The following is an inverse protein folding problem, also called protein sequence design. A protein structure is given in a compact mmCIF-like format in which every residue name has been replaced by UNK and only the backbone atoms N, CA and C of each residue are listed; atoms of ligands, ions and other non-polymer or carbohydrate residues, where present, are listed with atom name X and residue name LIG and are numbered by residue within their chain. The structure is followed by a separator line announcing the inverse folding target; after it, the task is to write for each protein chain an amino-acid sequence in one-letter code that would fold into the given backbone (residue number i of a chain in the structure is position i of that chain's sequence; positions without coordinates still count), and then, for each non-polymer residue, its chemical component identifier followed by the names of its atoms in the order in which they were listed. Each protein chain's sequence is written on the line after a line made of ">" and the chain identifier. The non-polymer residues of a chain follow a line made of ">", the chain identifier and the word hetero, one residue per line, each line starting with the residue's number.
data_IF_725904695659
#
_entry.id   IF_725904695659
#
_cell.length_a   1.000
_cell.length_b   1.000
_cell.length_c   1.000
_cell.angle_alpha   90.00
_cell.angle_beta   90.00
_cell.angle_gamma   90.00
#
_symmetry.space_group_name_H-M   'P 1'
#
loop_
_entity.id
_entity.type
_entity.pdbx_description
1 polymer ?
#
# COMPACT_ATOMS: atom_id res chain seq x y z
N UNK A 1 -3.42 19.51 20.46
CA UNK A 1 -2.64 18.71 20.74
C UNK A 1 -2.96 17.75 20.25
N UNK A 2 -2.71 16.81 18.74
CA UNK A 2 -2.80 15.57 18.47
C UNK A 2 -1.60 14.63 19.49
N UNK A 3 -2.37 14.12 20.01
CA UNK A 3 -1.79 13.01 20.94
C UNK A 3 -1.27 11.78 19.53
N UNK A 4 0.10 11.95 18.98
CA UNK A 4 0.84 11.08 18.01
C UNK A 4 0.73 10.07 18.68
N UNK A 5 0.08 9.16 18.06
CA UNK A 5 0.14 7.32 19.10
C UNK A 5 1.47 6.34 18.47
N UNK A 6 1.96 6.12 19.05
CA UNK A 6 3.55 5.37 19.05
C UNK A 6 3.19 4.39 18.15
N UNK A 7 4.11 3.99 16.88
CA UNK A 7 3.81 3.13 15.95
C UNK A 7 4.98 2.35 15.92
N UNK A 8 5.11 1.53 17.18
CA UNK A 8 6.73 1.09 17.00
C UNK A 8 6.76 -0.10 16.01
N UNK A 9 5.76 -0.68 15.54
CA UNK A 9 6.25 -1.78 14.42
C UNK A 9 6.55 -1.03 12.95
N UNK A 10 5.28 0.07 13.02
CA UNK A 10 5.44 0.69 11.63
C UNK A 10 6.59 2.05 11.57
N UNK A 11 6.91 2.25 12.86
CA UNK A 11 8.24 3.05 12.93
C UNK A 11 9.82 2.11 12.39
N UNK A 12 9.46 0.79 12.97
CA UNK A 12 11.05 0.02 11.77
C UNK A 12 10.30 -0.80 10.44
N UNK A 13 9.44 -0.61 9.68
CA UNK A 13 9.56 -1.12 8.43
C UNK A 13 9.37 0.37 7.35
N UNK A 14 10.23 0.63 6.75
CA UNK A 14 10.33 0.81 4.84
C UNK A 14 10.07 0.31 3.91
N UNK A 15 9.71 -1.16 4.15
CA UNK A 15 9.27 -2.36 2.82
C UNK A 15 8.51 -3.53 3.10
N UNK A 16 8.25 -3.82 2.26
CA UNK A 16 7.60 -5.39 2.43
C UNK A 16 8.46 -6.35 2.92
N UNK A 17 10.21 -6.07 2.40
CA UNK A 17 11.02 -7.03 3.05
C UNK A 17 11.04 -6.81 4.63
N UNK A 18 10.82 -6.08 5.36
CA UNK A 18 11.17 -5.57 6.62
C UNK A 18 9.81 -6.02 7.55
N UNK A 19 8.70 -5.66 6.72
CA UNK A 19 7.54 -6.39 7.64
C UNK A 19 7.48 -8.28 7.38
N UNK A 20 8.27 -8.54 6.45
CA UNK A 20 8.66 -10.25 6.29
C UNK A 20 9.41 -10.84 7.09
N UNK A 21 9.91 -9.77 8.25
CA UNK A 21 10.72 -10.06 9.51
C UNK A 21 9.80 -10.41 10.71
N UNK A 22 8.44 -9.63 10.26
CA UNK A 22 7.71 -9.77 12.05
C UNK A 22 7.27 -11.23 11.99
N UNK A 23 6.74 -11.34 13.47
CA UNK A 23 6.18 -12.62 13.84
C UNK A 23 4.81 -12.65 13.43
N UNK A 24 4.28 -13.74 13.06
CA UNK A 24 2.84 -13.59 12.98
C UNK A 24 1.68 -12.77 13.77
N UNK A 25 2.40 -13.34 15.32
CA UNK A 25 1.31 -12.37 16.23
C UNK A 25 1.65 -11.10 16.36
N UNK A 26 2.40 -10.11 15.85
CA UNK A 26 2.85 -9.09 15.39
C UNK A 26 1.80 -8.53 14.71
N UNK A 27 1.55 -8.81 13.23
CA UNK A 27 0.65 -8.71 12.59
C UNK A 27 -0.85 -7.66 12.84
N UNK A 28 -1.37 -8.28 13.79
CA UNK A 28 -2.61 -7.46 14.30
C UNK A 28 -2.57 -6.42 14.98
N UNK A 29 -1.55 -5.89 15.51
CA UNK A 29 -0.30 -4.89 16.19
C UNK A 29 0.12 -3.41 14.95
N UNK A 30 0.61 -4.78 13.85
CA UNK A 30 1.12 -3.91 13.01
C UNK A 30 -0.05 -3.09 11.60
N UNK A 31 -1.55 -3.72 11.84
CA UNK A 31 -2.53 -3.79 10.82
C UNK A 31 -3.01 -2.21 11.99
N UNK A 32 -3.13 -2.25 13.46
CA UNK A 32 -3.64 -1.47 14.06
C UNK A 32 -2.81 0.31 14.16
N UNK A 33 -1.64 -0.23 13.90
CA UNK A 33 -0.65 0.87 13.49
C UNK A 33 -0.92 1.33 12.35
N UNK A 34 -1.55 0.88 11.15
CA UNK A 34 -0.88 1.30 10.25
C UNK A 34 -2.73 1.84 9.69
N UNK A 35 -3.64 1.17 10.64
CA UNK A 35 -4.81 2.03 10.72
C UNK A 35 -4.93 3.11 10.77
N UNK A 36 -4.02 3.41 12.01
CA UNK A 36 -4.14 5.02 12.99
C UNK A 36 -3.15 5.76 11.81
N UNK A 37 -2.18 5.41 11.50
CA UNK A 37 -1.25 5.91 10.17
C UNK A 37 -2.25 6.67 9.21
N UNK A 38 -3.21 5.61 8.47
CA UNK A 38 -3.97 5.67 7.40
C UNK A 38 -5.22 6.85 7.91
N UNK A 39 -5.92 7.14 8.85
CA UNK A 39 -6.30 7.70 9.56
C UNK A 39 -5.94 9.29 9.66
N UNK A 40 -4.84 9.26 10.11
CA UNK A 40 -4.34 10.91 10.18
C UNK A 40 -3.44 11.25 9.03
N UNK A 41 -3.32 10.56 8.25
CA UNK A 41 -2.65 11.30 6.97
C UNK A 41 -4.11 11.20 5.72
N UNK A 42 -5.13 10.69 5.87
CA UNK A 42 -6.51 11.17 5.16
C UNK A 42 -7.39 12.87 6.00
N UNK A 43 -7.47 12.56 7.06
CA UNK A 43 -7.63 13.70 7.99
C UNK A 43 -7.43 14.96 7.43
N UNK A 44 -5.58 14.97 6.97
CA UNK A 44 -5.10 16.11 6.60
C UNK A 44 -5.02 16.34 5.50
N UNK A 45 -5.32 15.23 4.36
CA UNK A 45 -4.96 15.62 3.03
C UNK A 45 -6.64 15.55 2.56
N UNK A 46 -7.50 14.51 3.13
CA UNK A 46 -8.47 13.92 2.24
C UNK A 46 -8.12 13.06 1.66
N UNK A 47 -9.97 12.08 1.04
CA UNK A 47 -8.95 10.83 0.02
C UNK A 47 -10.68 10.00 0.34
N UNK A 48 -9.91 8.61 -0.24
CA UNK A 48 -11.34 7.77 -0.02
C UNK A 48 -10.17 6.86 1.56
N UNK A 49 -10.97 7.08 2.62
CA UNK A 49 -10.88 6.38 3.82
C UNK A 49 -11.76 5.19 3.90
N UNK A 50 -13.02 5.25 3.61
CA UNK A 50 -13.83 3.94 3.95
C UNK A 50 -12.70 2.25 2.91
N UNK A 51 -12.29 2.79 1.92
CA UNK A 51 -11.81 2.23 1.14
C UNK A 51 -10.84 1.72 1.41
N UNK A 52 -9.81 2.58 2.13
CA UNK A 52 -8.68 1.87 2.53
C UNK A 52 -8.26 1.13 4.05
N UNK A 53 -9.11 1.91 5.14
CA UNK A 53 -9.48 1.12 6.11
C UNK A 53 -9.75 -0.08 5.79
N UNK A 54 -10.86 -0.62 4.77
CA UNK A 54 -11.25 -2.13 4.45
C UNK A 54 -10.55 -2.99 4.07
N UNK A 55 -8.93 -2.69 3.72
CA UNK A 55 -8.15 -3.23 3.07
C UNK A 55 -6.99 -3.44 4.18
N UNK A 56 -6.63 -2.98 5.23
CA UNK A 56 -5.84 -2.96 5.48
C UNK A 56 -5.32 -4.27 6.29
N UNK A 57 -5.86 -5.19 6.81
CA UNK A 57 -5.92 -5.99 7.55
C UNK A 57 -4.97 -7.49 5.92
N UNK A 58 -5.53 -6.77 4.87
CA UNK A 58 -5.16 -7.66 3.55
C UNK A 58 -3.65 -7.17 2.99
N UNK A 59 -4.05 -5.95 3.35
CA UNK A 59 -2.54 -5.01 2.72
C UNK A 59 -1.58 -5.32 3.69
N UNK A 60 -1.85 -5.87 4.82
CA UNK A 60 -0.44 -6.49 5.57
C UNK A 60 -0.22 -7.93 4.93
N UNK A 61 -1.51 -8.87 5.01
CA UNK A 61 -1.16 -10.46 4.62
C UNK A 61 -0.38 -10.18 3.18
N UNK A 62 -1.10 -9.67 2.42
CA UNK A 62 -0.23 -9.85 1.04
C UNK A 62 1.45 -9.49 1.05
N UNK A 63 1.55 -8.41 1.64
CA UNK A 63 2.87 -7.84 1.75
C UNK A 63 3.52 -8.63 2.92
N UNK A 64 3.03 -9.67 3.67
CA UNK A 64 3.51 -10.61 4.42
C UNK A 64 4.08 -12.07 3.85
N UNK A 65 2.89 -12.26 2.65
CA UNK A 65 2.83 -13.80 2.31
C UNK A 65 3.60 -13.56 1.16
N UNK A 66 3.61 -12.28 -0.01
CA UNK A 66 3.88 -12.08 -1.01
C UNK A 66 5.27 -11.82 -1.34
N UNK A 67 6.31 -12.13 -2.11
CA UNK A 67 7.74 -11.46 -1.98
C UNK A 67 7.20 -10.23 -3.01
N UNK A 68 6.81 -9.25 -2.46
CA UNK A 68 6.67 -8.07 -3.59
C UNK A 68 8.05 -7.15 -3.82
N UNK A 69 8.38 -6.32 -4.79
CA UNK A 69 7.72 -6.43 -6.15
C UNK A 69 8.05 -7.60 -6.98
N UNK A 70 8.85 -8.41 -6.45
CA UNK A 70 8.75 -9.71 -7.78
C UNK A 70 7.32 -10.15 -7.87
N UNK A 71 6.81 -10.76 -6.99
CA UNK A 71 5.82 -10.78 -7.19
C UNK A 71 4.45 -9.67 -7.65
N UNK A 72 3.84 -9.61 -8.69
CA UNK A 72 2.87 -8.79 -8.90
C UNK A 72 1.79 -8.11 -8.58
N UNK A 73 1.84 -7.17 -7.45
CA UNK A 73 -0.14 -7.00 -6.48
C UNK A 73 -0.15 -5.71 -7.24
N UNK A 74 -1.39 -6.07 -8.07
CA UNK A 74 -2.23 -5.03 -8.65
C UNK A 74 -3.15 -5.18 -7.62
N UNK A 75 -3.77 -3.45 -7.80
CA UNK A 75 -4.62 -3.21 -7.04
C UNK A 75 -5.97 -2.61 -8.09
N UNK A 76 -6.93 -3.11 -8.15
CA UNK A 76 -7.98 -2.64 -9.01
C UNK A 76 -8.78 -1.30 -8.51
N UNK A 77 -9.02 -0.43 -9.48
CA UNK A 77 -9.27 0.99 -9.22
C UNK A 77 -8.22 1.73 -8.62
N UNK A 78 -7.59 1.29 -7.84
CA UNK A 78 -6.48 1.27 -6.49
C UNK A 78 -6.13 2.64 -5.59
N UNK A 79 -7.38 3.08 -5.30
CA UNK A 79 -8.50 4.24 -4.50
C UNK A 79 -7.78 4.16 -2.91
N UNK A 80 -8.01 2.41 -2.57
CA UNK A 80 -7.57 1.68 -1.45
C UNK A 80 -6.55 1.31 -1.38
N UNK A 81 -5.34 2.14 -1.74
CA UNK A 81 -4.02 1.72 -2.11
C UNK A 81 -3.03 2.90 -0.90
N UNK A 82 -3.72 3.24 -0.08
CA UNK A 82 -3.03 4.00 0.84
C UNK A 82 -1.92 3.32 1.74
N UNK A 83 -3.03 2.03 2.62
CA UNK A 83 -2.05 1.35 3.24
C UNK A 83 -0.66 0.42 2.57
N UNK A 84 -1.12 0.42 1.14
CA UNK A 84 0.18 -0.18 0.38
C UNK A 84 1.05 0.91 0.19
N UNK A 85 0.91 2.23 0.00
CA UNK A 85 2.15 3.05 0.07
C UNK A 85 2.86 3.41 1.11
N UNK A 86 2.18 3.31 2.38
CA UNK A 86 2.62 3.43 3.37
C UNK A 86 3.96 2.29 3.30
N UNK A 87 3.48 0.89 3.53
CA UNK A 87 4.09 0.05 3.57
C UNK A 87 5.09 -0.36 2.50
N UNK A 88 5.62 0.46 1.25
CA UNK A 88 6.29 0.60 0.43
C UNK A 88 7.00 1.90 -0.15
N UNK A 89 7.45 2.49 1.42
CA UNK A 89 8.58 3.24 1.39
C UNK A 89 7.82 5.11 0.98
N UNK A 90 6.67 5.01 1.25
CA UNK A 90 6.03 6.23 1.09
C UNK A 90 5.41 6.83 2.21
N UNK A 91 5.78 5.98 3.59
CA UNK A 91 4.59 6.73 4.87
C UNK A 91 5.22 8.71 4.85
N UNK A 92 6.63 8.82 4.92
CA UNK A 92 7.41 10.02 5.19
C UNK A 92 6.67 10.94 4.08
N UNK A 93 6.02 10.55 2.58
CA UNK A 93 5.45 11.22 2.16
C UNK A 93 3.58 11.34 1.86
N UNK A 94 3.31 10.69 2.57
CA UNK A 94 2.01 10.46 2.28
C UNK A 94 1.13 11.21 3.11
N UNK A 95 1.24 12.26 3.29
CA UNK A 95 0.69 13.68 3.71
C UNK A 95 0.76 14.68 2.76
N UNK A 96 1.18 14.04 1.72
CA UNK A 96 1.35 14.59 0.30
C UNK A 96 -0.23 14.14 -0.76
N UNK A 97 -0.47 12.96 -0.45
CA UNK A 97 -1.72 12.23 -1.17
C UNK A 97 -2.31 13.16 -1.48
N UNK A 98 -2.41 13.01 -3.02
CA UNK A 98 -3.66 14.34 -4.02
C UNK A 98 -3.52 15.54 -3.80
N UNK A 99 -2.36 15.89 -3.43
CA UNK A 99 -1.73 17.51 -3.17
C UNK A 99 -1.05 17.23 -4.56
N UNK A 100 -1.01 18.95 -5.27
CA UNK A 100 0.22 19.10 -6.86
C UNK A 100 1.66 18.62 -6.25
N UNK A 101 2.14 17.78 -6.76
CA UNK A 101 3.76 17.22 -6.65
C UNK A 101 3.92 16.25 -5.80
N UNK A 102 2.73 15.75 -5.29
CA UNK A 102 2.38 14.76 -3.95
C UNK A 102 2.20 13.58 -4.39
N UNK A 103 1.74 12.49 -3.84
CA UNK A 103 1.51 11.44 -3.95
C UNK A 103 0.01 11.34 -4.82
N UNK A 104 0.13 10.15 -5.46
CA UNK A 104 -1.20 10.31 -6.12
C UNK A 104 -2.21 9.58 -5.55
N UNK A 105 -3.98 9.81 -5.43
CA UNK A 105 -4.75 8.89 -4.95
C UNK A 105 -5.23 7.85 -5.27
N UNK A 106 -4.14 7.01 -6.31
CA UNK A 106 -3.95 5.68 -6.70
C UNK A 106 -2.86 5.08 -6.89
N UNK A 107 -2.77 3.88 -7.36
CA UNK A 107 -1.38 3.63 -7.60
C UNK A 107 -0.94 3.85 -8.69
N UNK A 108 0.58 4.06 -9.05
CA UNK A 108 1.18 4.97 -9.96
C UNK A 108 2.73 4.48 -10.40
N UNK A 109 3.05 3.99 -11.60
CA UNK A 109 4.56 3.43 -12.01
C UNK A 109 5.45 4.12 -11.68
N UNK A 110 5.52 5.23 -11.47
CA UNK A 110 6.30 6.45 -11.45
C UNK A 110 6.75 6.81 -10.63
N UNK A 111 5.90 6.45 -9.07
CA UNK A 111 5.91 6.80 -7.73
C UNK A 111 6.71 5.72 -7.19
N UNK A 112 6.75 4.37 -7.36
CA UNK A 112 7.24 3.32 -6.89
C UNK A 112 7.69 2.04 -7.64
N UNK A 113 8.37 1.00 -7.53
CA UNK A 113 8.28 -0.37 -8.21
C UNK A 113 7.66 -1.02 -7.70
N UNK A 114 7.01 -0.89 -6.67
CA UNK A 114 6.00 -1.40 -5.81
C UNK A 114 4.42 -1.30 -6.81
N UNK A 115 4.32 -0.46 -7.71
CA UNK A 115 3.34 -0.32 -8.36
C UNK A 115 3.41 -0.72 -9.70
N UNK A 116 3.25 -1.65 -10.03
CA UNK A 116 3.26 -2.47 -11.28
C UNK A 116 2.64 -1.90 -12.15
N UNK A 117 1.49 -1.44 -12.05
CA UNK A 117 0.58 -0.70 -12.68
C UNK A 117 -0.66 0.51 -12.44
N UNK A 118 -0.43 1.58 -13.30
CA UNK A 118 -1.04 2.64 -12.84
C UNK A 118 -2.89 2.14 -12.84
N UNK A 119 -3.26 2.41 -11.58
CA UNK A 119 -4.93 2.35 -11.96
C UNK A 119 -5.38 3.95 -11.50
N UNK A 120 -7.39 3.52 -11.96
CA UNK A 120 -7.99 4.71 -11.49
C UNK A 120 -9.42 4.47 -12.18
N UNK A 121 -9.49 3.18 -12.72
CA UNK A 121 -10.38 2.64 -13.50
C UNK A 121 -11.16 1.83 -12.91
N UNK A 122 -12.07 0.79 -12.66
CA UNK A 122 -12.65 -0.18 -12.28
C UNK A 122 -12.24 -1.63 -13.01
N UNK A 123 -12.16 -2.67 -13.30
CA UNK A 123 -11.96 -3.70 -13.79
C UNK A 123 -10.47 -3.51 -14.85
N UNK A 124 -9.65 -2.74 -14.40
CA UNK A 124 -8.73 -2.50 -15.52
C UNK A 124 -7.60 -4.02 -15.08
N UNK A 125 -7.69 -4.20 -13.87
CA UNK A 125 -6.68 -5.15 -12.46
C UNK A 125 -6.52 -6.44 -13.38
N UNK A 126 -7.91 -7.18 -13.83
CA UNK A 126 -8.00 -8.24 -14.68
C UNK A 126 -6.99 -8.31 -15.94
N UNK A 127 -7.52 -7.59 -16.96
CA UNK A 127 -6.77 -7.47 -17.98
C UNK A 127 -5.17 -7.28 -17.86
N UNK A 128 -4.84 -6.27 -16.82
CA UNK A 128 -3.26 -6.25 -16.94
C UNK A 128 -2.78 -7.17 -15.95
N UNK A 129 -3.48 -7.82 -15.13
CA UNK A 129 -2.89 -8.99 -14.36
C UNK A 129 -2.46 -10.34 -15.21
N UNK A 130 -3.64 -10.36 -16.29
CA UNK A 130 -3.44 -11.24 -17.79
C UNK A 130 -2.59 -11.47 -18.39
N UNK A 131 -2.10 -9.48 -18.68
CA UNK A 131 -0.93 -9.06 -19.43
C UNK A 131 0.31 -9.35 -18.73
N UNK A 132 0.65 -9.19 -17.91
CA UNK A 132 1.65 -9.41 -16.77
C UNK A 132 1.63 -11.44 -16.45
N UNK A 133 0.71 -11.76 -16.23
CA UNK A 133 1.03 -13.81 -16.35
C UNK A 133 1.56 -14.09 -17.71
N UNK A 134 0.64 -13.42 -18.77
CA UNK A 134 1.36 -13.89 -20.22
C UNK A 134 3.01 -13.49 -20.62
N UNK A 135 3.16 -12.18 -19.99
CA UNK A 135 4.55 -11.84 -20.09
C UNK A 135 5.74 -12.89 -19.77
N UNK A 136 4.88 -13.24 -18.38
CA UNK A 136 5.98 -14.50 -17.48
C UNK A 136 6.32 -15.35 -18.27
N UNK A 137 5.32 -16.08 -18.88
CA UNK A 137 5.53 -17.21 -19.48
C UNK A 137 5.68 -17.05 -20.59
N UNK A 138 6.27 -16.16 -21.54
CA UNK A 138 6.56 -16.05 -23.13
C UNK A 138 7.98 -15.47 -22.27
N UNK A 139 8.72 -15.47 -21.45
CA UNK A 139 10.13 -15.22 -20.60
C UNK A 139 10.82 -15.98 -19.93
N UNK A 140 9.77 -17.27 -20.03
CA UNK A 140 10.52 -18.41 -18.97
C UNK A 140 10.95 -19.22 -20.00
#
# INVERSE_FOLDING_TARGET
>A
MSIKTAKPLLDAIDTPKDLRLLKTSQLKQLSDELRNETIEAVSTTGGHLGAGLGVVELTVALHYVFNTPLDKLIWDVGHQAYPHKILTGRRDRIRTLRQGKGLSGFTKRSESRFDPFGAAHAATSISASLGFAVARDLKA
#
